data_IF_851882026607
#
_entry.id   IF_851882026607
#
_cell.length_a   1.000
_cell.length_b   1.000
_cell.length_c   1.000
_cell.angle_alpha   90.00
_cell.angle_beta   90.00
_cell.angle_gamma   90.00
#
_symmetry.space_group_name_H-M   'P 1'
#
loop_
_entity.id
_entity.type
_entity.pdbx_description
1 polymer ?
#
# COMPACT_ATOMS: atom_id res chain seq x y z
N UNK A 1 -19.46 15.10 -0.69
CA UNK A 1 -19.29 16.08 -0.16
C UNK A 1 -17.99 17.17 -0.82
N UNK A 2 -16.96 16.85 -1.74
CA UNK A 2 -16.49 17.48 -1.81
C UNK A 2 -17.10 18.87 -3.02
N UNK A 3 -17.28 18.78 -3.27
CA UNK A 3 -18.05 19.84 -4.03
C UNK A 3 -18.88 21.06 -3.32
N UNK A 4 -19.31 20.85 -2.16
CA UNK A 4 -19.71 22.02 -1.38
C UNK A 4 -18.49 22.44 -0.70
N UNK A 5 -17.25 21.86 -0.37
CA UNK A 5 -16.40 22.82 0.24
C UNK A 5 -15.36 23.23 -1.06
N UNK A 6 -15.47 23.40 -1.90
CA UNK A 6 -14.59 23.82 -3.37
C UNK A 6 -15.05 25.02 -3.81
N UNK A 7 -16.91 24.73 -3.62
CA UNK A 7 -17.51 25.96 -3.99
C UNK A 7 -17.50 27.36 -2.39
N UNK A 8 -16.82 26.31 -1.23
CA UNK A 8 -17.15 27.49 -0.36
C UNK A 8 -15.65 28.17 -0.47
N UNK A 9 -14.43 27.46 -0.63
CA UNK A 9 -12.90 27.86 -0.79
C UNK A 9 -12.97 28.97 -2.06
N UNK A 10 -13.70 29.12 -3.09
CA UNK A 10 -13.83 29.73 -3.99
C UNK A 10 -14.57 31.05 -3.56
N UNK A 11 -15.38 30.93 -3.20
CA UNK A 11 -16.28 32.46 -2.70
C UNK A 11 -15.36 32.73 -1.59
N UNK A 12 -14.33 32.14 -0.69
CA UNK A 12 -13.53 33.14 0.35
C UNK A 12 -12.54 33.46 -0.62
N UNK A 13 -12.16 32.92 -1.49
CA UNK A 13 -10.99 33.27 -2.85
C UNK A 13 -11.64 34.98 -3.17
N UNK A 14 -12.46 34.50 -3.77
CA UNK A 14 -13.45 35.46 -4.46
C UNK A 14 -13.94 36.64 -3.40
N UNK A 15 -13.96 36.50 -2.53
CA UNK A 15 -14.43 37.71 -1.37
C UNK A 15 -12.82 38.51 -0.79
N UNK A 16 -12.14 37.85 -0.47
CA UNK A 16 -10.73 37.94 -0.45
C UNK A 16 -10.36 38.98 -1.31
N UNK A 17 -10.55 38.82 -2.46
CA UNK A 17 -9.99 39.42 -3.87
C UNK A 17 -11.02 41.09 -3.74
N UNK A 18 -12.05 40.47 -4.28
CA UNK A 18 -13.14 42.11 -3.97
C UNK A 18 -12.66 42.83 -2.91
N UNK A 19 -12.45 42.39 -1.62
CA UNK A 19 -12.31 43.53 -0.48
C UNK A 19 -11.14 44.28 -0.93
N UNK A 20 -9.95 43.54 -0.89
CA UNK A 20 -8.83 44.14 -1.59
C UNK A 20 -9.10 45.28 -3.19
N UNK A 21 -9.75 44.42 -3.86
CA UNK A 21 -9.68 45.51 -5.24
C UNK A 21 -10.97 46.02 -5.17
N UNK A 22 -11.52 46.43 -4.73
CA UNK A 22 -12.85 47.62 -5.00
C UNK A 22 -12.62 48.95 -5.13
N UNK A 23 -12.90 49.48 -6.20
CA UNK A 23 -11.81 51.14 -6.12
C UNK A 23 -12.51 51.79 -5.42
N UNK A 24 -11.05 52.47 -4.57
CA UNK A 24 -11.31 53.20 -3.04
C UNK A 24 -11.27 54.64 -3.36
N UNK A 25 -12.58 55.12 -3.20
CA UNK A 25 -12.57 56.41 -3.21
C UNK A 25 -11.98 57.22 -1.39
N UNK A 26 -11.65 56.51 -0.82
CA UNK A 26 -11.01 57.06 0.52
C UNK A 26 -9.86 56.20 0.93
N UNK A 27 -8.90 57.00 1.78
CA UNK A 27 -7.31 56.91 2.21
C UNK A 27 -7.71 55.64 3.36
N UNK A 28 -8.45 54.85 3.35
CA UNK A 28 -9.08 53.99 4.71
C UNK A 28 -8.23 52.53 4.03
N UNK A 29 -6.95 51.92 4.71
CA UNK A 29 -6.59 50.77 4.98
C UNK A 29 -7.92 49.57 5.32
N UNK A 30 -8.16 48.79 4.09
CA UNK A 30 -9.55 47.55 4.03
C UNK A 30 -8.63 46.40 4.90
N UNK A 31 -9.40 46.17 5.69
CA UNK A 31 -8.72 45.21 6.68
C UNK A 31 -8.62 43.86 5.85
N UNK A 32 -7.93 43.42 5.85
CA UNK A 32 -7.03 41.85 5.35
C UNK A 32 -8.23 40.87 6.45
N UNK A 33 -8.85 39.93 5.60
CA UNK A 33 -9.26 38.81 6.45
C UNK A 33 -8.10 38.15 7.12
N UNK A 34 -8.28 38.02 8.70
CA UNK A 34 -7.31 36.93 8.74
C UNK A 34 -7.70 34.90 8.23
N UNK A 35 -6.87 34.84 7.62
CA UNK A 35 -6.57 33.57 6.88
C UNK A 35 -6.09 32.84 7.92
N UNK A 36 -6.24 31.86 8.66
CA UNK A 36 -6.07 30.55 9.13
C UNK A 36 -4.92 29.80 8.62
N UNK A 37 -3.39 29.76 8.91
CA UNK A 37 -2.81 28.98 8.18
C UNK A 37 -3.19 26.91 7.59
N UNK A 38 -4.10 26.97 8.03
CA UNK A 38 -4.89 25.58 7.75
C UNK A 38 -5.36 25.20 6.20
N UNK A 39 -5.33 26.78 6.24
CA UNK A 39 -5.82 27.36 4.49
C UNK A 39 -5.02 27.73 3.66
N UNK A 40 -4.26 26.38 3.37
CA UNK A 40 -2.85 26.75 2.22
C UNK A 40 -3.21 27.50 1.32
N UNK A 41 -3.85 27.26 0.66
CA UNK A 41 -4.47 28.36 -0.66
C UNK A 41 -4.69 29.91 -0.42
N UNK A 42 -5.50 29.60 0.33
CA UNK A 42 -5.77 30.85 0.58
C UNK A 42 -4.90 32.03 1.59
N UNK A 43 -3.96 31.42 1.82
CA UNK A 43 -2.82 31.96 2.82
C UNK A 43 -1.71 32.28 1.59
N UNK A 44 -1.35 31.47 0.70
CA UNK A 44 -0.76 32.29 -0.14
C UNK A 44 -0.62 33.00 -1.34
N UNK A 45 -2.12 33.16 -1.60
CA UNK A 45 -3.28 33.80 -2.15
C UNK A 45 -2.81 35.72 -1.20
N UNK A 46 -3.00 35.30 -0.37
CA UNK A 46 -2.75 36.51 0.88
C UNK A 46 -1.21 36.74 0.37
N UNK A 47 -0.44 36.06 0.75
CA UNK A 47 0.89 36.51 0.68
C UNK A 47 1.79 37.10 -0.99
N UNK A 48 0.77 36.11 -1.89
CA UNK A 48 1.03 37.18 -3.04
C UNK A 48 0.31 38.47 -3.00
N UNK A 49 -0.89 38.31 -3.05
CA UNK A 49 -1.62 39.99 -2.65
C UNK A 49 -0.97 40.70 -2.41
N UNK A 50 -0.06 40.38 -1.19
CA UNK A 50 0.33 41.88 -0.28
C UNK A 50 1.74 41.99 -1.17
N UNK A 51 2.80 41.07 -1.95
CA UNK A 51 3.50 41.31 -3.13
C UNK A 51 3.21 42.16 -4.37
N UNK A 52 2.58 41.52 -4.99
CA UNK A 52 2.28 41.79 -6.50
C UNK A 52 1.18 42.81 -6.35
N UNK A 53 1.31 44.62 -6.82
CA UNK A 53 0.56 45.50 -6.62
C UNK A 53 -0.40 45.43 -8.49
N UNK A 54 -1.13 45.36 -7.99
CA UNK A 54 -2.86 45.57 -9.44
C UNK A 54 -2.47 44.44 -9.83
N UNK A 55 -2.68 43.13 -9.70
CA UNK A 55 -3.25 41.79 -10.35
C UNK A 55 -4.62 41.73 -10.99
N UNK A 56 -4.62 41.76 -12.15
CA UNK A 56 -5.88 42.05 -13.25
C UNK A 56 -7.01 40.96 -13.13
N UNK A 57 -6.18 39.77 -12.71
CA UNK A 57 -6.33 38.10 -12.46
C UNK A 57 -5.81 37.32 -11.55
N UNK A 58 -6.53 36.16 -11.23
CA UNK A 58 -6.15 35.50 -10.46
C UNK A 58 -4.55 34.72 -11.46
N UNK A 59 -5.23 34.29 -12.98
CA UNK A 59 -3.50 33.85 -13.69
C UNK A 59 -2.37 34.96 -13.24
N UNK A 60 -2.54 36.31 -13.15
CA UNK A 60 -1.82 37.19 -13.05
C UNK A 60 -0.81 36.84 -12.12
N UNK A 61 -1.94 36.70 -10.79
CA UNK A 61 -0.71 36.34 -9.32
C UNK A 61 -0.29 35.09 -9.52
N UNK A 62 0.06 34.56 -10.43
CA UNK A 62 0.98 33.00 -10.96
C UNK A 62 1.86 33.37 -11.63
N UNK A 63 2.08 34.03 -12.01
CA UNK A 63 3.39 35.19 -13.40
C UNK A 63 4.15 35.80 -12.73
N UNK A 64 5.31 34.58 -12.67
CA UNK A 64 6.51 34.75 -11.76
C UNK A 64 7.56 34.60 -12.59
N UNK A 65 8.47 35.81 -13.12
CA UNK A 65 9.48 36.06 -14.20
C UNK A 65 8.93 35.66 -15.45
N UNK A 66 7.45 35.76 -15.81
CA UNK A 66 7.07 35.65 -17.03
C UNK A 66 6.61 34.49 -17.44
N UNK A 67 6.96 33.53 -16.49
CA UNK A 67 6.33 32.04 -16.42
C UNK A 67 4.97 31.72 -15.64
N UNK A 68 3.93 31.07 -15.98
CA UNK A 68 2.53 30.59 -15.35
C UNK A 68 3.18 29.76 -13.91
N UNK A 69 2.72 29.81 -13.10
CA UNK A 69 3.27 29.06 -12.09
C UNK A 69 1.69 27.86 -12.15
N UNK A 70 2.20 26.09 -11.28
CA UNK A 70 0.51 25.87 -11.35
C UNK A 70 -0.07 26.02 -10.32
N UNK A 71 0.58 26.53 -8.88
CA UNK A 71 -0.19 27.11 -7.62
C UNK A 71 0.38 28.11 -7.41
N UNK A 72 -0.74 28.93 -6.45
CA UNK A 72 -0.27 29.81 -5.47
C UNK A 72 1.19 29.85 -4.56
N UNK A 73 0.80 28.54 -4.26
CA UNK A 73 2.12 27.96 -3.37
C UNK A 73 3.38 28.35 -4.54
N UNK A 74 3.40 27.67 -5.16
CA UNK A 74 4.79 27.67 -6.46
C UNK A 74 5.10 29.39 -7.11
N UNK A 75 3.83 29.90 -6.77
CA UNK A 75 4.25 31.17 -7.11
C UNK A 75 4.74 31.92 -6.17
N UNK A 76 4.46 31.39 -4.94
CA UNK A 76 4.84 31.91 -3.62
C UNK A 76 6.71 31.95 -3.24
N UNK A 77 6.69 30.76 -4.26
CA UNK A 77 7.96 29.84 -3.71
C UNK A 77 9.06 30.71 -4.74
N UNK A 78 8.61 30.47 -6.37
CA UNK A 78 9.16 31.58 -7.18
C UNK A 78 9.78 32.88 -7.25
N UNK A 79 8.81 33.09 -5.59
CA UNK A 79 8.82 34.35 -5.12
C UNK A 79 9.50 34.66 -4.26
N UNK A 80 10.40 34.05 -3.78
CA UNK A 80 10.97 33.79 -2.45
C UNK A 80 10.44 34.26 -1.21
N UNK A 81 8.73 33.76 -0.91
CA UNK A 81 8.23 34.47 -0.25
C UNK A 81 7.78 33.25 0.67
N UNK A 82 8.16 31.93 0.54
CA UNK A 82 8.36 31.24 1.42
C UNK A 82 9.66 30.65 2.02
N UNK A 83 9.78 30.65 3.65
CA UNK A 83 10.98 29.96 3.81
C UNK A 83 11.43 28.75 3.17
N UNK A 84 12.99 28.58 2.80
CA UNK A 84 13.50 27.62 2.48
C UNK A 84 13.37 26.23 3.06
N UNK A 85 13.08 25.12 2.62
CA UNK A 85 13.50 24.00 3.32
C UNK A 85 14.87 23.29 3.95
N UNK A 86 15.65 25.20 3.51
CA UNK A 86 16.92 24.23 4.13
C UNK A 86 17.52 24.24 5.51
N UNK A 87 16.49 24.98 6.53
CA UNK A 87 16.61 24.51 7.87
C UNK A 87 16.41 23.15 8.37
N UNK A 88 15.22 22.42 7.80
CA UNK A 88 14.70 21.09 7.93
C UNK A 88 15.82 20.05 7.55
N UNK A 89 16.38 20.47 6.33
CA UNK A 89 17.42 19.73 5.82
C UNK A 89 18.58 19.48 7.10
N UNK A 90 19.37 20.67 7.83
CA UNK A 90 20.31 20.58 8.66
C UNK A 90 19.67 19.81 9.47
N UNK A 91 18.61 20.38 10.57
CA UNK A 91 17.81 19.92 11.58
C UNK A 91 17.82 18.20 10.88
N UNK A 92 17.38 17.78 10.26
CA UNK A 92 16.73 16.40 9.79
C UNK A 92 18.67 15.36 9.75
N UNK A 93 19.39 15.96 9.10
CA UNK A 93 20.84 15.42 8.80
C UNK A 93 21.66 15.51 10.52
N UNK A 94 21.24 16.84 11.34
CA UNK A 94 21.93 16.34 12.43
C UNK A 94 21.26 15.46 13.01
N UNK A 95 20.43 15.52 13.26
CA UNK A 95 19.00 14.21 13.82
C UNK A 95 19.72 12.59 13.24
N UNK A 96 20.27 13.16 12.33
CA UNK A 96 20.63 11.19 11.41
C UNK A 96 21.92 11.41 12.12
N UNK A 97 22.87 12.08 12.64
CA UNK A 97 24.39 11.75 13.48
C UNK A 97 23.75 10.97 14.88
N UNK A 98 23.09 12.25 15.36
CA UNK A 98 22.81 11.65 16.85
C UNK A 98 21.54 11.19 17.37
N UNK A 99 20.72 10.27 16.65
CA UNK A 99 19.40 10.36 16.99
C UNK A 99 19.12 8.83 16.43
N UNK A 100 17.79 8.17 17.34
CA UNK A 100 17.39 6.60 16.49
C UNK A 100 16.55 6.95 15.22
N UNK A 101 16.50 6.70 14.22
CA UNK A 101 15.74 6.28 13.32
C UNK A 101 13.92 6.89 13.98
N UNK A 102 13.32 6.01 14.91
CA UNK A 102 12.37 6.17 15.47
C UNK A 102 12.26 7.51 15.90
N UNK A 103 13.27 8.39 16.56
CA UNK A 103 13.33 9.32 17.25
C UNK A 103 12.88 10.64 15.44
N UNK A 104 14.17 10.21 14.60
CA UNK A 104 13.71 10.90 13.46
C UNK A 104 12.65 10.74 12.60
N UNK A 105 12.07 9.93 12.80
CA UNK A 105 10.55 9.87 12.46
C UNK A 105 9.64 10.81 13.17
N UNK A 106 9.79 10.69 14.38
CA UNK A 106 8.78 11.43 15.42
C UNK A 106 9.29 13.35 15.05
N UNK A 107 10.67 13.79 14.52
CA UNK A 107 11.19 14.75 14.19
C UNK A 107 10.15 14.97 13.11
N UNK A 108 10.22 14.69 12.12
CA UNK A 108 9.79 14.03 10.88
C UNK A 108 7.87 14.47 10.56
N UNK A 109 7.63 14.19 11.40
CA UNK A 109 6.23 14.20 11.95
C UNK A 109 5.83 15.26 12.47
N UNK A 110 6.41 16.01 13.59
CA UNK A 110 6.16 17.16 14.01
C UNK A 110 6.41 18.39 13.11
N UNK A 111 7.75 18.39 12.04
CA UNK A 111 7.97 18.74 10.88
C UNK A 111 6.77 19.28 9.75
N UNK A 112 6.62 17.95 9.56
CA UNK A 112 5.14 17.76 8.17
C UNK A 112 3.88 18.61 9.14
N UNK A 113 3.47 18.20 9.99
CA UNK A 113 2.53 18.21 10.63
C UNK A 113 2.12 19.88 11.62
N UNK A 114 3.50 20.62 11.99
CA UNK A 114 3.04 21.72 12.44
C UNK A 114 3.98 22.85 11.87
N UNK A 115 5.21 22.83 10.60
CA UNK A 115 5.87 23.11 10.22
C UNK A 115 5.22 23.48 8.72
N UNK A 116 5.48 24.51 8.01
CA UNK A 116 5.01 25.05 7.01
C UNK A 116 5.76 24.47 5.84
N UNK A 117 6.27 23.20 5.49
CA UNK A 117 6.82 22.55 4.76
C UNK A 117 7.34 23.11 3.27
N UNK A 118 7.89 23.55 2.47
CA UNK A 118 7.70 23.79 0.79
C UNK A 118 7.39 22.61 0.19
N UNK A 119 8.24 21.99 0.11
CA UNK A 119 8.60 20.31 -0.48
C UNK A 119 8.28 19.21 0.54
N UNK A 120 7.72 18.62 0.95
CA UNK A 120 7.57 17.72 1.49
C UNK A 120 8.02 16.08 0.93
N UNK A 121 7.79 16.07 -0.28
CA UNK A 121 7.89 14.94 -0.99
C UNK A 121 9.88 15.10 -1.35
N UNK A 122 10.50 16.15 -1.54
CA UNK A 122 11.50 15.97 -1.87
C UNK A 122 12.61 16.06 -0.48
N UNK A 123 11.68 16.44 0.54
CA UNK A 123 12.76 16.52 2.03
C UNK A 123 12.28 14.79 2.51
N UNK A 124 11.45 14.07 1.88
CA UNK A 124 10.93 12.87 2.42
C UNK A 124 12.75 11.83 1.80
N UNK A 125 12.33 12.31 0.22
CA UNK A 125 13.40 11.74 -1.14
C UNK A 125 14.73 11.82 -0.66
N UNK A 126 14.73 12.93 -0.10
CA UNK A 126 15.90 12.94 0.74
C UNK A 126 17.06 12.63 2.00
N UNK A 127 16.42 12.29 2.89
CA UNK A 127 15.68 11.80 4.45
C UNK A 127 15.56 10.22 4.58
N UNK A 128 15.21 9.93 3.48
CA UNK A 128 14.12 8.27 3.69
C UNK A 128 15.13 6.72 3.93
N UNK A 129 16.68 7.61 3.58
CA UNK A 129 17.53 6.29 3.66
C UNK A 129 17.75 6.35 5.80
N UNK A 130 17.94 7.39 6.39
CA UNK A 130 17.88 8.10 7.58
C UNK A 130 17.02 7.16 8.23
N UNK A 131 15.46 7.74 7.75
CA UNK A 131 14.37 7.59 8.56
C UNK A 131 14.19 5.96 8.21
N UNK A 132 14.32 5.09 7.40
CA UNK A 132 14.63 3.70 7.18
C UNK A 132 15.46 3.23 8.11
N UNK A 133 16.89 3.37 8.11
CA UNK A 133 17.80 2.59 8.68
C UNK A 133 17.75 1.40 9.60
N UNK A 134 17.04 1.15 10.67
CA UNK A 134 16.05 0.37 11.39
C UNK A 134 15.50 -0.62 10.69
N UNK A 135 14.97 -0.23 9.56
CA UNK A 135 13.74 -1.23 8.61
C UNK A 135 15.33 -2.15 7.96
N UNK A 136 15.85 -1.14 7.06
CA UNK A 136 17.05 -1.86 6.63
C UNK A 136 18.00 -2.82 7.18
N UNK A 137 18.41 -2.34 8.45
CA UNK A 137 18.83 -3.49 9.43
C UNK A 137 18.49 -5.02 10.01
N UNK A 138 16.90 -4.64 9.81
CA UNK A 138 16.45 -5.73 10.04
C UNK A 138 16.21 -6.38 9.13
N UNK A 139 16.43 -6.36 7.64
CA UNK A 139 16.36 -7.10 6.36
C UNK A 139 17.99 -7.47 6.37
N UNK A 140 18.91 -6.87 6.82
CA UNK A 140 19.83 -7.16 6.78
C UNK A 140 20.16 -8.32 7.36
N UNK A 141 20.15 -8.41 8.69
CA UNK A 141 20.41 -9.85 9.47
C UNK A 141 19.64 -10.75 9.17
N UNK A 142 18.47 -10.57 8.30
CA UNK A 142 17.77 -11.56 7.86
C UNK A 142 18.12 -12.27 6.10
N UNK A 143 19.59 -11.65 5.80
CA UNK A 143 20.58 -12.48 4.38
C UNK A 143 19.33 -11.76 3.41
N UNK A 144 18.82 -10.88 3.45
CA UNK A 144 18.23 -10.75 2.01
C UNK A 144 18.35 -9.49 1.67
N UNK A 145 19.14 -9.73 0.30
CA UNK A 145 19.63 -8.52 -0.34
C UNK A 145 18.41 -7.30 -0.70
N UNK A 146 18.74 -6.31 0.16
CA UNK A 146 18.08 -5.11 0.20
C UNK A 146 17.66 -4.29 -1.12
N UNK A 147 18.88 -4.35 -1.74
CA UNK A 147 18.31 -3.73 -3.40
C UNK A 147 17.51 -4.05 -4.00
N UNK A 148 17.27 -5.28 -3.72
CA UNK A 148 16.10 -5.83 -4.71
C UNK A 148 14.23 -5.65 -4.06
N UNK A 149 14.66 -5.02 -2.34
CA UNK A 149 13.36 -5.03 -1.64
C UNK A 149 13.20 -3.81 -1.13
N UNK A 150 13.82 -2.17 -2.03
CA UNK A 150 13.86 -1.35 -1.76
C UNK A 150 13.24 -0.49 -1.23
N UNK A 151 12.22 -0.72 -2.05
CA UNK A 151 10.29 -0.22 -2.29
C UNK A 151 9.59 -0.57 -1.09
N UNK A 152 9.82 -1.84 -0.64
CA UNK A 152 9.11 -2.35 0.61
C UNK A 152 9.88 -1.87 1.78
N UNK A 153 11.44 -1.73 1.70
CA UNK A 153 11.54 -1.07 3.21
C UNK A 153 10.81 0.29 3.06
N UNK A 154 10.97 1.37 2.42
CA UNK A 154 10.68 1.95 2.72
C UNK A 154 8.70 2.49 2.74
N UNK A 155 8.24 1.19 2.09
CA UNK A 155 6.57 0.98 2.58
C UNK A 155 6.65 1.21 4.01
N UNK A 156 7.33 -0.47 4.32
CA UNK A 156 7.64 -0.01 5.62
C UNK A 156 7.67 0.85 6.76
N UNK A 157 8.60 1.55 6.16
CA UNK A 157 8.97 2.93 6.92
C UNK A 157 8.09 3.58 6.82
N UNK A 158 6.97 4.20 5.76
CA UNK A 158 5.98 4.76 5.41
C UNK A 158 4.73 4.37 6.37
N UNK A 159 4.77 3.10 6.88
CA UNK A 159 3.59 2.94 7.77
C UNK A 159 3.82 2.89 9.13
N UNK A 160 5.39 2.97 9.73
CA UNK A 160 5.56 2.94 10.83
C UNK A 160 5.27 4.68 11.00
N UNK A 161 5.91 5.49 10.33
CA UNK A 161 5.68 6.90 10.27
C UNK A 161 4.01 7.49 10.09
N UNK A 162 3.00 6.82 9.06
CA UNK A 162 1.54 6.62 9.30
C UNK A 162 1.55 6.36 10.90
N UNK A 163 1.76 5.51 11.21
CA UNK A 163 1.10 5.46 13.09
C UNK A 163 1.40 6.74 14.02
N UNK A 164 2.99 7.02 13.22
CA UNK A 164 3.14 8.38 14.55
C UNK A 164 2.75 9.62 14.27
N UNK A 165 2.06 9.50 13.10
CA UNK A 165 1.53 11.09 12.58
C UNK A 165 -0.36 10.76 12.86
N UNK A 166 -0.73 8.98 12.90
CA UNK A 166 -2.10 9.14 13.64
C UNK A 166 -2.13 9.18 14.81
N UNK A 167 -1.13 9.40 15.53
CA UNK A 167 -0.79 9.22 16.99
C UNK A 167 -0.95 11.01 17.95
N UNK A 168 -0.78 11.93 16.51
CA UNK A 168 -0.49 13.10 17.09
C UNK A 168 -2.32 13.83 16.57
N UNK A 169 -2.77 13.98 17.37
CA UNK A 169 -4.54 14.17 17.44
C UNK A 169 -4.96 15.19 16.36
N UNK A 170 -5.72 15.36 15.22
CA UNK A 170 -6.59 15.91 14.61
C UNK A 170 -6.14 16.01 13.56
N UNK A 171 -5.27 15.48 12.56
CA UNK A 171 -4.62 14.94 11.43
C UNK A 171 -4.37 13.41 10.71
N UNK A 172 -4.63 13.66 9.62
CA UNK A 172 -4.26 12.05 9.07
C UNK A 172 -3.34 12.94 7.75
N UNK A 173 -2.77 11.86 7.44
CA UNK A 173 -1.64 11.96 6.04
C UNK A 173 -2.47 12.63 5.08
N UNK A 174 -3.27 11.92 4.89
CA UNK A 174 -4.46 12.03 4.06
C UNK A 174 -4.58 13.89 3.58
N UNK A 175 -4.63 14.20 4.70
CA UNK A 175 -5.14 15.55 4.89
C UNK A 175 -3.82 16.71 4.46
N UNK A 176 -2.92 15.92 4.94
CA UNK A 176 -1.44 16.60 4.80
C UNK A 176 -1.10 16.38 3.23
N UNK A 177 -2.04 15.45 2.61
CA UNK A 177 -1.68 15.21 0.93
C UNK A 177 -0.07 14.33 0.61
N UNK A 178 0.23 13.95 1.95
CA UNK A 178 1.52 13.42 1.88
C UNK A 178 1.67 11.70 0.99
N UNK A 179 2.37 10.77 0.86
CA UNK A 179 2.36 9.52 0.50
C UNK A 179 1.58 8.92 1.41
N UNK A 180 0.84 7.64 0.80
CA UNK A 180 -0.15 6.83 1.72
C UNK A 180 0.79 5.81 1.60
N UNK A 181 0.96 5.16 2.37
CA UNK A 181 1.57 3.75 2.69
C UNK A 181 0.09 2.94 2.40
N UNK A 182 1.51 1.54 1.58
CA UNK A 182 -0.18 0.21 1.46
C UNK A 182 0.10 -0.58 2.19
N UNK A 183 -0.79 -0.09 3.15
CA UNK A 183 -0.93 -1.49 4.65
C UNK A 183 -0.95 -3.11 3.78
N UNK A 184 -1.35 -3.16 2.72
CA UNK A 184 -2.18 -4.69 2.01
C UNK A 184 -0.88 -5.56 2.05
N UNK A 185 0.11 -4.39 1.09
CA UNK A 185 1.40 -5.13 1.21
C UNK A 185 2.08 -5.22 2.00
N UNK A 186 2.58 -4.47 3.07
CA UNK A 186 2.71 -4.28 4.05
C UNK A 186 3.06 -5.17 5.32
N UNK A 187 1.47 -5.80 5.43
CA UNK A 187 1.16 -6.91 5.86
C UNK A 187 1.64 -8.14 5.31
N UNK A 188 1.37 -8.58 4.05
CA UNK A 188 2.05 -10.09 3.60
C UNK A 188 3.26 -9.96 3.68
N UNK A 189 4.39 -8.80 3.47
CA UNK A 189 5.76 -8.73 3.49
C UNK A 189 5.96 -8.51 4.84
N UNK A 190 5.78 -8.44 6.06
CA UNK A 190 6.02 -8.39 7.30
C UNK A 190 6.09 -9.67 8.00
N UNK A 191 5.59 -10.96 7.03
CA UNK A 191 5.34 -12.07 7.78
C UNK A 191 6.73 -12.39 7.80
N UNK A 192 7.48 -12.55 8.61
CA UNK A 192 8.70 -13.32 8.24
C UNK A 192 9.09 -14.89 7.46
N UNK A 193 7.89 -15.44 7.94
CA UNK A 193 7.70 -17.20 7.33
C UNK A 193 6.89 -16.91 5.70
N UNK A 194 6.42 -15.90 6.05
CA UNK A 194 6.21 -15.30 3.95
C UNK A 194 7.52 -15.41 3.12
N UNK A 195 8.27 -14.05 3.26
CA UNK A 195 9.55 -14.01 3.17
C UNK A 195 10.61 -15.04 3.07
N UNK A 196 10.46 -16.07 3.87
CA UNK A 196 11.69 -17.05 3.79
C UNK A 196 11.02 -18.06 2.79
N UNK A 197 9.40 -18.20 3.19
CA UNK A 197 9.30 -19.04 1.61
C UNK A 197 9.56 -18.54 0.65
N UNK A 198 9.32 -17.11 0.14
CA UNK A 198 9.87 -16.61 -1.08
C UNK A 198 11.06 -16.60 -1.41
N UNK A 199 12.15 -16.10 -0.30
CA UNK A 199 13.60 -16.15 -0.57
C UNK A 199 14.19 -17.27 -1.14
N UNK A 200 14.10 -17.70 -1.87
CA UNK A 200 14.36 -19.07 -2.53
C UNK A 200 15.44 -18.78 -3.68
N UNK A 201 16.60 -19.50 -3.50
CA UNK A 201 18.57 -18.90 -4.16
C UNK A 201 18.14 -19.96 -5.53
N UNK A 202 17.45 -18.48 -6.38
CA UNK A 202 17.21 -19.41 -7.80
C UNK A 202 18.45 -19.43 -8.35
N UNK A 203 19.51 -19.39 -8.34
CA UNK A 203 20.71 -20.08 -8.67
C UNK A 203 20.99 -20.97 -8.37
N UNK A 204 21.25 -21.67 -7.36
CA UNK A 204 21.22 -22.85 -6.77
C UNK A 204 20.33 -23.81 -6.92
N UNK A 205 18.72 -23.30 -7.18
CA UNK A 205 17.58 -23.98 -7.59
C UNK A 205 18.31 -24.81 -9.29
N UNK A 206 17.99 -23.43 -9.93
CA UNK A 206 18.68 -24.13 -11.18
C UNK A 206 19.80 -24.89 -11.30
N UNK A 207 20.84 -24.78 -10.54
CA UNK A 207 21.88 -25.82 -10.87
C UNK A 207 21.15 -27.35 -10.40
N UNK A 208 20.51 -27.27 -9.15
CA UNK A 208 20.22 -28.88 -8.93
C UNK A 208 19.05 -29.34 -9.83
N UNK A 209 18.59 -28.28 -10.55
CA UNK A 209 17.50 -28.59 -11.41
C UNK A 209 18.33 -29.30 -12.79
N UNK A 210 19.08 -28.21 -13.24
CA UNK A 210 20.16 -29.04 -13.93
C UNK A 210 21.00 -30.06 -14.09
N UNK A 211 21.32 -30.60 -12.66
CA UNK A 211 22.09 -32.23 -12.75
C UNK A 211 21.26 -32.89 -12.48
N UNK A 212 20.08 -33.03 -11.93
CA UNK A 212 19.26 -33.72 -11.10
C UNK A 212 18.26 -34.50 -12.16
N UNK A 213 17.81 -33.30 -13.19
CA UNK A 213 16.81 -33.63 -14.11
C UNK A 213 17.02 -34.83 -15.49
N UNK A 214 18.09 -34.83 -15.72
CA UNK A 214 19.26 -35.95 -16.17
C UNK A 214 19.22 -37.22 -16.05
N UNK A 215 19.48 -37.23 -14.48
CA UNK A 215 19.09 -38.31 -13.62
C UNK A 215 17.88 -39.32 -12.95
N UNK A 216 16.66 -38.57 -13.48
CA UNK A 216 15.18 -38.59 -13.68
C UNK A 216 15.19 -40.53 -14.28
N UNK A 217 14.46 -41.45 -13.73
CA UNK A 217 14.01 -42.06 -14.82
C UNK A 217 12.61 -42.27 -15.57
N UNK A 218 11.95 -42.91 -16.19
CA UNK A 218 11.09 -42.95 -16.84
C UNK A 218 9.91 -42.12 -16.90
N UNK A 219 9.42 -42.90 -15.32
CA UNK A 219 8.33 -42.63 -14.53
C UNK A 219 8.51 -41.09 -13.49
N UNK A 220 9.42 -40.83 -13.28
CA UNK A 220 9.84 -39.49 -12.49
C UNK A 220 9.81 -38.49 -13.23
N UNK A 221 10.07 -38.66 -14.57
CA UNK A 221 10.81 -37.77 -15.62
C UNK A 221 8.73 -37.40 -15.87
N UNK A 222 7.62 -38.09 -16.93
CA UNK A 222 6.74 -37.98 -16.99
C UNK A 222 5.79 -37.42 -15.98
N UNK A 223 6.48 -37.14 -14.73
CA UNK A 223 5.28 -36.78 -13.22
C UNK A 223 6.01 -34.96 -13.58
N UNK A 224 7.57 -34.96 -13.39
CA UNK A 224 8.08 -33.80 -13.50
C UNK A 224 7.20 -32.84 -14.50
N UNK A 225 7.66 -33.57 -16.37
CA UNK A 225 7.10 -32.78 -17.04
C UNK A 225 5.54 -31.89 -16.88
N UNK A 226 4.79 -33.18 -16.47
CA UNK A 226 3.81 -32.91 -16.43
C UNK A 226 3.37 -31.94 -15.04
N UNK A 227 3.82 -32.06 -14.35
CA UNK A 227 3.81 -30.47 -13.05
C UNK A 227 4.46 -29.47 -13.83
N UNK A 228 5.26 -29.77 -14.35
CA UNK A 228 5.62 -28.12 -14.69
C UNK A 228 5.58 -28.10 -16.04
N UNK A 229 4.58 -28.55 -16.69
CA UNK A 229 3.51 -27.89 -17.95
C UNK A 229 2.34 -27.87 -17.23
N UNK A 230 1.64 -28.04 -16.28
CA UNK A 230 0.42 -27.53 -15.23
C UNK A 230 1.22 -25.97 -14.71
N UNK A 231 2.01 -25.53 -13.81
CA UNK A 231 2.67 -24.73 -13.50
C UNK A 231 2.44 -23.83 -14.97
N UNK A 232 3.07 -24.26 -16.09
CA UNK A 232 3.22 -23.05 -17.03
C UNK A 232 1.94 -22.57 -17.52
N UNK A 233 0.83 -23.71 -17.76
CA UNK A 233 -0.47 -23.10 -18.42
C UNK A 233 -1.45 -22.68 -17.22
N UNK A 234 -0.99 -22.22 -15.89
CA UNK A 234 -1.57 -21.86 -14.73
C UNK A 234 -2.70 -23.20 -14.64
N UNK A 235 -2.50 -24.17 -14.56
CA UNK A 235 -3.34 -25.09 -14.13
C UNK A 235 -3.22 -25.53 -13.38
N UNK A 236 -4.02 -24.90 -12.22
CA UNK A 236 -4.19 -25.18 -10.30
C UNK A 236 -3.84 -24.10 -9.53
N UNK A 237 -3.54 -22.69 -9.91
CA UNK A 237 -3.35 -21.61 -9.12
C UNK A 237 -4.23 -21.55 -8.18
N UNK A 238 -5.66 -21.99 -8.29
CA UNK A 238 -6.19 -21.78 -7.39
C UNK A 238 -7.36 -20.88 -7.84
N UNK A 239 -7.55 -20.31 -8.50
CA UNK A 239 -7.78 -19.39 -9.65
C UNK A 239 -8.98 -20.19 -10.69
N UNK A 240 -10.09 -20.47 -9.94
CA UNK A 240 -11.54 -20.72 -10.96
C UNK A 240 -11.81 -19.69 -11.36
N UNK A 241 -12.12 -19.40 -12.07
CA UNK A 241 -12.94 -18.09 -13.46
C UNK A 241 -14.28 -18.50 -12.97
N UNK A 242 -14.96 -17.76 -12.00
CA UNK A 242 -16.34 -16.99 -12.05
C UNK A 242 -16.99 -16.45 -13.03
N UNK A 243 -18.18 -17.26 -13.39
CA UNK A 243 -19.05 -16.10 -14.26
C UNK A 243 -20.65 -16.24 -13.84
N UNK A 244 -20.87 -14.73 -13.47
CA UNK A 244 -22.09 -14.85 -13.11
C UNK A 244 -22.39 -15.46 -11.35
N UNK A 245 -21.31 -15.71 -10.71
CA UNK A 245 -21.47 -16.65 -9.43
C UNK A 245 -21.66 -17.68 -9.30
N UNK A 246 -21.07 -18.63 -10.73
CA UNK A 246 -20.99 -19.98 -10.77
C UNK A 246 -19.04 -20.39 -11.37
N UNK A 247 -18.76 -20.64 -10.72
CA UNK A 247 -17.69 -21.94 -11.26
C UNK A 247 -17.50 -22.64 -12.34
N UNK A 248 -17.02 -21.94 -13.21
CA UNK A 248 -16.92 -22.44 -14.62
C UNK A 248 -16.25 -23.95 -14.69
N UNK A 249 -16.04 -24.94 -14.10
CA UNK A 249 -16.02 -26.72 -14.39
C UNK A 249 -15.32 -26.92 -15.11
N UNK A 250 -14.52 -26.88 -15.46
CA UNK A 250 -13.33 -27.56 -16.97
C UNK A 250 -14.32 -29.17 -16.80
N UNK A 251 -14.44 -29.44 -18.02
CA UNK A 251 -14.92 -30.59 -18.45
C UNK A 251 -13.80 -31.95 -18.43
N UNK A 252 -12.53 -31.38 -18.52
CA UNK A 252 -10.84 -32.10 -18.12
C UNK A 252 -11.14 -32.69 -16.27
N UNK A 253 -12.09 -31.76 -15.56
CA UNK A 253 -11.58 -31.86 -13.90
C UNK A 253 -12.35 -33.16 -13.31
N UNK A 254 -13.08 -33.56 -14.22
CA UNK A 254 -14.07 -35.01 -13.70
C UNK A 254 -14.97 -35.36 -14.87
N UNK A 255 -15.23 -36.47 -14.51
CA UNK A 255 -15.92 -37.43 -15.57
C UNK A 255 -17.43 -37.22 -14.84
N UNK A 256 -18.26 -36.33 -15.80
CA UNK A 256 -19.91 -35.92 -15.01
C UNK A 256 -20.40 -37.51 -15.07
N UNK A 257 -21.14 -38.18 -14.06
CA UNK A 257 -21.94 -39.17 -14.09
C UNK A 257 -23.42 -38.95 -13.98
N UNK A 258 -23.82 -39.31 -15.03
CA UNK A 258 -25.59 -38.70 -14.69
C UNK A 258 -26.69 -39.45 -13.67
N UNK A 259 -26.30 -40.92 -13.65
CA UNK A 259 -27.14 -41.49 -12.65
C UNK A 259 -26.26 -42.21 -11.08
N UNK A 260 -27.39 -42.12 -10.08
CA UNK A 260 -26.35 -42.23 -8.87
C UNK A 260 -25.82 -43.90 -8.58
N UNK A 261 -26.38 -44.36 -9.63
CA UNK A 261 -25.77 -45.75 -9.46
C UNK A 261 -24.26 -46.05 -10.03
N UNK A 262 -24.53 -45.52 -11.09
CA UNK A 262 -23.10 -45.52 -12.13
C UNK A 262 -21.82 -44.40 -10.97
N UNK A 263 -22.41 -43.24 -10.60
CA UNK A 263 -21.52 -42.89 -9.06
C UNK A 263 -21.72 -43.99 -8.24
N UNK A 264 -22.06 -44.76 -7.75
CA UNK A 264 -21.96 -45.23 -6.63
C UNK A 264 -20.72 -47.04 -6.84
N UNK A 265 -21.21 -47.19 -7.98
CA UNK A 265 -20.44 -48.50 -8.48
C UNK A 265 -18.89 -47.98 -8.60
N UNK A 266 -18.46 -46.78 -9.10
CA UNK A 266 -17.15 -46.11 -9.31
C UNK A 266 -16.65 -45.88 -8.31
N UNK A 267 -17.52 -44.91 -7.35
CA UNK A 267 -16.58 -44.56 -5.98
C UNK A 267 -16.24 -46.03 -5.20
N UNK A 268 -17.52 -47.04 -5.11
CA UNK A 268 -17.60 -47.59 -4.26
C UNK A 268 -17.76 -48.97 -4.82
N UNK A 269 -17.27 -50.00 -5.85
CA UNK A 269 -17.02 -50.57 -6.22
C UNK A 269 -16.97 -51.91 -5.29
N UNK A 270 -18.30 -52.63 -5.72
CA UNK A 270 -18.55 -54.01 -5.41
C UNK A 270 -19.39 -54.05 -4.06
N UNK A 271 -19.94 -52.62 -3.60
CA UNK A 271 -20.54 -52.11 -2.11
C UNK A 271 -21.49 -53.47 -1.68
N UNK A 272 -22.35 -54.04 -2.73
CA UNK A 272 -23.28 -54.57 -2.19
C UNK A 272 -22.70 -56.21 -2.38
N UNK A 273 -21.52 -56.50 -1.60
CA UNK A 273 -20.51 -57.49 -1.33
C UNK A 273 -20.44 -57.19 0.27
N UNK A 274 -20.69 -56.32 0.48
CA UNK A 274 -20.45 -55.38 1.89
C UNK A 274 -21.46 -56.01 3.35
N UNK A 275 -21.47 -57.45 2.88
CA UNK A 275 -21.77 -58.55 3.91
C UNK A 275 -21.79 -59.00 5.29
N UNK A 276 -21.65 -58.77 6.73
CA UNK A 276 -21.29 -59.09 7.61
C UNK A 276 -20.13 -58.75 8.17
N UNK A 277 -19.25 -58.46 8.06
CA UNK A 277 -17.78 -57.78 8.11
C UNK A 277 -17.42 -56.97 7.26
N UNK A 278 -17.90 -55.59 7.52
CA UNK A 278 -17.90 -53.96 6.95
C UNK A 278 -16.99 -53.16 7.54
N UNK A 279 -16.18 -53.83 8.59
CA UNK A 279 -15.11 -52.43 9.78
C UNK A 279 -13.90 -52.50 8.59
N UNK A 280 -13.41 -52.97 8.10
CA UNK A 280 -12.21 -53.51 7.07
C UNK A 280 -12.34 -53.20 6.08
N UNK A 281 -13.08 -53.28 5.32
CA UNK A 281 -13.69 -52.59 4.05
C UNK A 281 -13.66 -51.29 4.19
N UNK A 282 -14.46 -50.21 5.17
CA UNK A 282 -14.76 -49.19 5.09
C UNK A 282 -13.25 -48.40 6.07
N UNK A 283 -12.51 -49.07 6.63
CA UNK A 283 -11.41 -48.55 6.79
C UNK A 283 -10.27 -48.42 6.19
N UNK A 284 -10.15 -49.34 5.27
CA UNK A 284 -9.06 -49.12 3.96
C UNK A 284 -9.66 -47.66 2.88
N UNK A 285 -10.85 -47.52 3.01
CA UNK A 285 -11.59 -46.48 2.41
C UNK A 285 -11.95 -45.13 2.78
N UNK A 286 -11.84 -45.29 4.00
CA UNK A 286 -12.28 -43.66 4.89
C UNK A 286 -11.20 -43.07 4.60
N UNK A 287 -11.75 -41.83 3.91
CA UNK A 287 -10.78 -40.62 3.96
C UNK A 287 -10.54 -40.10 5.45
N UNK A 288 -9.40 -40.63 5.97
CA UNK A 288 -8.89 -40.30 7.61
C UNK A 288 -9.18 -38.38 7.52
N UNK A 289 -9.35 -37.74 7.50
CA UNK A 289 -9.85 -36.51 7.81
C UNK A 289 -8.60 -36.38 9.62
N UNK A 290 -7.76 -35.29 9.46
CA UNK A 290 -6.51 -35.13 10.43
C UNK A 290 -8.09 -35.05 11.47
N UNK A 291 -7.68 -35.36 12.64
CA UNK A 291 -8.61 -35.10 13.94
C UNK A 291 -7.63 -33.75 14.54
N UNK A 292 -8.32 -32.64 14.33
CA UNK A 292 -7.88 -31.69 14.72
C UNK A 292 -8.02 -31.23 16.39
N UNK A 293 -6.95 -31.65 17.26
CA UNK A 293 -7.14 -31.43 18.06
C UNK A 293 -7.30 -30.81 19.03
N UNK A 294 -8.37 -29.65 18.49
CA UNK A 294 -8.69 -28.13 19.74
C UNK A 294 -9.56 -27.98 18.90
N UNK A 295 -10.91 -28.09 19.07
CA UNK A 295 -12.00 -27.59 19.15
C UNK A 295 -12.92 -27.82 20.10
N UNK A 296 -13.44 -26.83 21.01
CA UNK A 296 -14.53 -27.25 21.51
C UNK A 296 -16.05 -27.60 20.84
N UNK A 297 -16.86 -28.69 21.64
CA UNK A 297 -18.15 -29.31 21.55
C UNK A 297 -19.00 -28.47 20.06
N UNK A 298 -19.18 -29.04 19.09
CA UNK A 298 -19.95 -29.19 18.28
C UNK A 298 -21.15 -29.64 19.00
N UNK A 299 -22.28 -29.33 19.98
CA UNK A 299 -23.21 -30.23 20.36
C UNK A 299 -23.88 -30.64 18.59
N UNK A 300 -23.72 -31.71 18.69
CA UNK A 300 -25.17 -32.49 17.56
C UNK A 300 -26.44 -31.94 17.73
N UNK A 301 -26.96 -30.93 17.33
CA UNK A 301 -29.17 -30.59 17.21
C UNK A 301 -28.88 -29.85 16.06
N UNK A 302 -28.75 -30.73 14.82
CA UNK A 302 -29.24 -30.00 14.09
C UNK A 302 -29.64 -30.71 12.59
N UNK A 303 -30.23 -32.57 13.10
CA UNK A 303 -30.63 -33.11 12.11
C UNK A 303 -31.54 -33.41 12.94
N UNK A 304 -32.93 -33.53 13.17
CA UNK A 304 -34.08 -33.95 13.04
C UNK A 304 -35.41 -32.89 12.44
#
# INVERSE_FOLDING_TARGET
>A
MYGKITNFLEGKKERLFQVIWKSRKDHVLGRMLTVHPGNAECYYLRLLLHKIRGPTSFTALKIVAGVVQPSFQAACRALGLLEDDTHWNSTLEEASISESPHKIRELFAIILVFCQVGDPIKLWEKHQDSLAEDVKKQFEAEQVNIDLYLDIVYNQCLILFEDIVISIPGKALLQIGFLSPSREAGFAISNHHYRKELAYDTVHLSKIVAENVPKLNQVQKEIYDKILNSITSNSGDGKIKEVEGRINIPESLGNIVGDLITLTERIYPNIHQVGVDSSSWLKERAILTPTITSTQLITATTFC
#
